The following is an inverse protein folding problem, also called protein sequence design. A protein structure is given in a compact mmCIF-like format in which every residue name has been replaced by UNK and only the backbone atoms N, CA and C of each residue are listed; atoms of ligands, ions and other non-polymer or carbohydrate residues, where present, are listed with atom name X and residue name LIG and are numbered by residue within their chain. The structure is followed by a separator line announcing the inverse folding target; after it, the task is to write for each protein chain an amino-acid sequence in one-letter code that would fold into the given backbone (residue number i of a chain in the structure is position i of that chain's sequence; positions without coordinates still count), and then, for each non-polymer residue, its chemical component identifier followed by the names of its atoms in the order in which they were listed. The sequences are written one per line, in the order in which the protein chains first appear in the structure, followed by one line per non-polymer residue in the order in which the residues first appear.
data_IF_669110869745
#
_entry.id   IF_669110869745
#
_cell.length_a   1.000
_cell.length_b   1.000
_cell.length_c   1.000
_cell.angle_alpha   90.00
_cell.angle_beta   90.00
_cell.angle_gamma   90.00
#
_symmetry.space_group_name_H-M   'P 1'
#
loop_
_entity.id
_entity.type
_entity.pdbx_description
1 polymer ?
#
# COMPACT_ATOMS: atom_id res chain seq x y z
N UNK A 1 38.97 2.35 19.99
CA UNK A 1 38.99 1.27 18.86
C UNK A 1 38.13 0.19 19.55
N UNK A 2 37.93 0.08 20.68
CA UNK A 2 37.04 -1.23 21.71
C UNK A 2 35.73 -0.71 21.55
N UNK A 3 35.58 0.57 22.00
CA UNK A 3 33.95 1.14 22.35
C UNK A 3 32.96 0.98 21.04
N UNK A 4 33.52 1.00 19.79
CA UNK A 4 33.21 1.38 18.23
C UNK A 4 32.81 -0.65 18.05
N UNK A 5 34.01 -1.17 18.24
CA UNK A 5 34.17 -2.50 17.81
C UNK A 5 32.62 -3.16 18.97
N UNK A 6 32.56 -3.17 20.07
CA UNK A 6 31.55 -3.37 21.37
C UNK A 6 30.23 -2.90 21.08
N UNK A 7 29.56 -1.68 20.64
CA UNK A 7 29.03 -1.34 19.88
C UNK A 7 27.87 -2.50 18.40
N UNK A 8 29.03 -2.66 17.44
CA UNK A 8 28.74 -3.29 16.56
C UNK A 8 28.60 -4.33 16.94
N UNK A 9 29.08 -4.93 17.74
CA UNK A 9 28.68 -6.47 18.12
C UNK A 9 27.37 -6.47 19.06
N UNK A 10 26.88 -5.71 19.72
CA UNK A 10 25.71 -5.39 20.43
C UNK A 10 24.81 -4.96 19.34
N UNK A 11 25.01 -3.91 18.39
CA UNK A 11 24.23 -4.04 17.20
C UNK A 11 23.50 -5.52 16.48
N UNK A 12 24.73 -5.85 16.44
CA UNK A 12 24.55 -7.32 15.74
C UNK A 12 23.64 -8.23 16.31
N UNK A 13 24.10 -8.39 17.95
CA UNK A 13 22.99 -9.34 18.53
C UNK A 13 21.57 -8.55 18.17
N UNK A 14 21.12 -7.04 18.66
CA UNK A 14 20.01 -6.94 18.06
C UNK A 14 19.71 -7.22 16.88
N UNK A 15 20.37 -7.19 15.63
CA UNK A 15 19.68 -7.23 14.43
C UNK A 15 19.14 -8.65 14.20
N UNK A 16 20.34 -9.56 14.73
CA UNK A 16 20.16 -11.21 14.77
C UNK A 16 18.97 -11.85 15.59
N UNK A 17 18.18 -11.29 17.14
CA UNK A 17 17.15 -11.46 17.92
C UNK A 17 16.40 -10.76 16.84
N UNK A 18 15.94 -9.49 15.89
CA UNK A 18 14.67 -8.92 16.13
C UNK A 18 14.19 -9.89 14.59
N UNK A 19 15.47 -10.59 13.64
CA UNK A 19 15.54 -10.77 12.66
C UNK A 19 14.61 -12.59 12.65
N UNK A 20 14.89 -13.43 13.93
CA UNK A 20 14.43 -14.72 14.47
C UNK A 20 13.07 -13.92 14.96
N UNK A 21 12.96 -13.22 15.68
CA UNK A 21 11.66 -12.97 16.34
C UNK A 21 10.56 -12.74 14.74
N UNK A 22 10.86 -11.95 14.09
CA UNK A 22 9.95 -11.38 13.28
C UNK A 22 10.07 -13.08 11.64
N UNK A 23 11.24 -13.67 11.83
CA UNK A 23 10.93 -15.12 10.93
C UNK A 23 11.58 -14.21 9.41
N UNK A 24 12.29 -13.28 9.73
CA UNK A 24 12.18 -12.41 8.18
C UNK A 24 13.30 -12.00 8.21
N UNK A 25 14.34 -11.85 7.27
CA UNK A 25 15.54 -11.36 6.65
C UNK A 25 14.86 -10.38 6.60
N UNK A 26 16.25 -8.86 6.28
CA UNK A 26 15.75 -7.68 5.56
C UNK A 26 15.45 -7.51 4.07
N UNK A 27 15.97 -8.62 3.21
CA UNK A 27 15.61 -8.32 1.80
C UNK A 27 14.14 -8.83 1.90
N UNK A 28 13.40 -10.07 3.11
CA UNK A 28 11.94 -10.67 2.77
C UNK A 28 11.09 -9.55 3.13
N UNK A 29 11.59 -8.74 3.92
CA UNK A 29 10.76 -7.37 4.70
C UNK A 29 10.82 -6.57 3.34
N UNK A 30 11.93 -5.89 2.97
CA UNK A 30 11.91 -5.19 1.88
C UNK A 30 10.81 -5.18 0.67
N UNK A 31 10.70 -6.77 0.28
CA UNK A 31 10.15 -7.11 -1.20
C UNK A 31 8.71 -7.20 -0.50
N UNK A 32 8.14 -7.30 0.55
CA UNK A 32 7.12 -7.65 1.10
C UNK A 32 6.82 -5.90 0.97
N UNK A 33 7.52 -5.00 1.62
CA UNK A 33 6.97 -3.77 1.48
C UNK A 33 7.00 -3.04 -0.09
N UNK A 34 7.44 -3.69 -1.07
CA UNK A 34 7.62 -3.10 -2.16
C UNK A 34 6.86 -3.06 -2.78
N UNK A 35 6.34 -5.01 -2.33
CA UNK A 35 4.98 -5.51 -2.69
C UNK A 35 3.44 -4.94 -2.76
N UNK A 36 3.71 -4.33 -1.39
CA UNK A 36 2.61 -4.02 -0.51
C UNK A 36 2.87 -2.11 -0.87
N UNK A 37 3.71 -1.80 -1.67
CA UNK A 37 3.54 -0.44 -2.37
C UNK A 37 2.84 -0.40 -3.58
N UNK A 38 3.45 -1.70 -4.68
CA UNK A 38 2.92 -2.24 -5.77
C UNK A 38 1.68 -2.14 -5.73
N UNK A 39 0.56 -2.86 -4.99
CA UNK A 39 -0.98 -3.13 -5.02
C UNK A 39 -1.34 -1.88 -4.85
N UNK A 40 -0.74 -0.30 -3.64
CA UNK A 40 -1.55 0.29 -3.56
C UNK A 40 -1.32 0.97 -4.61
N UNK A 41 -0.23 1.27 -5.68
CA UNK A 41 -0.28 2.07 -6.80
C UNK A 41 -1.12 1.39 -7.57
N UNK A 42 -0.98 0.05 -7.83
CA UNK A 42 -2.37 -0.74 -8.94
C UNK A 42 -3.95 -0.37 -8.54
N UNK A 43 -3.74 -0.31 -7.49
CA UNK A 43 -5.52 0.34 -6.58
C UNK A 43 -5.51 1.22 -6.98
N UNK A 44 -4.89 2.32 -7.04
CA UNK A 44 -4.98 4.24 -7.04
C UNK A 44 -5.48 3.53 -8.49
N UNK A 45 -4.76 3.30 -9.44
CA UNK A 45 -4.80 3.71 -11.02
C UNK A 45 -5.97 3.09 -11.33
N UNK A 46 -5.68 1.76 -10.62
CA UNK A 46 -7.80 1.28 -11.04
C UNK A 46 -8.45 2.29 -10.55
N UNK A 47 -8.88 2.52 -9.52
CA UNK A 47 -9.96 3.63 -9.10
C UNK A 47 -9.94 4.43 -9.69
N UNK A 48 -9.11 5.02 -10.15
CA UNK A 48 -8.71 6.41 -10.43
C UNK A 48 -9.46 6.26 -12.38
N UNK A 49 -8.82 4.99 -13.03
CA UNK A 49 -9.68 4.74 -14.34
C UNK A 49 -11.12 4.72 -14.07
N UNK A 50 -11.31 3.79 -12.92
CA UNK A 50 -13.00 3.27 -13.03
C UNK A 50 -13.71 5.00 -12.64
N UNK A 51 -13.09 5.58 -12.32
CA UNK A 51 -13.83 6.96 -11.20
C UNK A 51 -13.80 7.77 -12.58
N UNK A 52 -13.02 7.78 -13.56
CA UNK A 52 -13.08 8.33 -14.80
C UNK A 52 -14.34 8.43 -15.64
N UNK A 53 -13.89 6.66 -16.02
CA UNK A 53 -15.28 6.42 -16.65
C UNK A 53 -16.68 6.28 -15.99
N UNK A 54 -16.49 6.35 -15.12
CA UNK A 54 -18.05 6.66 -14.21
C UNK A 54 -18.25 8.08 -14.67
N UNK A 55 -17.49 9.06 -14.81
CA UNK A 55 -17.73 10.47 -14.88
C UNK A 55 -18.10 10.39 -16.16
N UNK A 56 -17.42 10.07 -17.02
CA UNK A 56 -17.35 10.26 -18.58
C UNK A 56 -19.15 9.60 -18.87
N UNK A 57 -19.33 8.75 -18.27
CA UNK A 57 -21.12 7.51 -17.84
C UNK A 57 -21.75 8.76 -17.60
N UNK A 58 -21.94 9.40 -16.53
CA UNK A 58 -22.40 10.37 -15.71
C UNK A 58 -22.84 11.65 -16.93
N UNK A 59 -21.35 11.87 -17.38
CA UNK A 59 -21.85 13.60 -18.16
C UNK A 59 -22.67 12.71 -19.56
N UNK A 60 -22.71 11.86 -20.01
CA UNK A 60 -23.74 11.23 -21.01
C UNK A 60 -24.95 10.89 -20.74
N UNK A 61 -24.96 10.40 -19.17
CA UNK A 61 -26.07 10.17 -18.98
C UNK A 61 -27.09 11.37 -18.38
N UNK A 62 -26.64 12.43 -17.93
CA UNK A 62 -26.89 13.36 -17.60
C UNK A 62 -27.08 13.76 -15.79
N UNK A 63 -26.75 12.57 -15.36
CA UNK A 63 -26.29 12.11 -13.74
C UNK A 63 -25.42 12.72 -13.47
N UNK A 64 -25.39 12.72 -11.81
CA UNK A 64 -24.49 13.61 -11.43
C UNK A 64 -24.04 11.79 -11.15
N UNK A 65 -21.99 12.09 -10.39
CA UNK A 65 -21.42 10.86 -9.90
C UNK A 65 -21.93 10.50 -8.72
N UNK A 66 -22.85 10.67 -7.97
CA UNK A 66 -23.49 10.35 -7.28
C UNK A 66 -24.58 9.15 -7.38
N UNK A 67 -24.99 9.74 -8.44
CA UNK A 67 -26.36 8.81 -8.78
C UNK A 67 -26.23 7.44 -9.73
N UNK A 68 -24.67 8.29 -10.37
CA UNK A 68 -24.02 6.49 -11.18
C UNK A 68 -23.81 5.31 -9.87
N UNK A 69 -22.79 6.37 -8.75
CA UNK A 69 -22.40 5.08 -7.44
C UNK A 69 -23.36 4.75 -7.06
N UNK A 70 -25.03 5.10 -7.10
CA UNK A 70 -26.12 4.92 -5.90
C UNK A 70 -26.95 3.31 -7.10
N UNK A 71 -26.76 4.09 -8.42
CA UNK A 71 -27.45 3.38 -9.62
C UNK A 71 -26.06 1.38 -9.87
N UNK A 72 -25.82 1.66 -9.87
CA UNK A 72 -24.64 0.65 -9.79
C UNK A 72 -24.33 0.09 -8.23
N UNK A 73 -24.44 0.24 -7.22
CA UNK A 73 -24.13 0.04 -6.43
C UNK A 73 -22.87 0.38 -5.79
N UNK A 74 -21.64 0.87 -6.03
CA UNK A 74 -20.66 1.40 -5.66
C UNK A 74 -20.83 2.42 -4.60
N UNK A 75 -20.37 1.20 -3.31
CA UNK A 75 -19.88 1.94 -1.84
C UNK A 75 -18.61 3.60 -2.26
N UNK A 76 -19.03 4.71 -2.13
CA UNK A 76 -18.60 5.69 -2.04
C UNK A 76 -17.14 5.93 -0.93
N UNK A 77 -17.23 4.72 0.04
CA UNK A 77 -16.41 5.02 1.28
C UNK A 77 -14.91 4.29 0.32
N UNK A 78 -14.75 4.74 -0.62
CA UNK A 78 -13.16 4.22 -1.00
C UNK A 78 -11.93 4.55 -0.88
N UNK A 79 -12.34 5.78 0.30
CA UNK A 79 -11.30 6.44 0.28
C UNK A 79 -11.04 6.14 2.34
N UNK A 80 -11.44 5.75 3.16
CA UNK A 80 -11.34 5.32 4.21
C UNK A 80 -9.83 4.17 4.49
#
# INVERSE_FOLDING_TARGET
MDKKKKQIQDLRLEYEVLSNELQMNEKEASQMLQQRIRLLHEYNDLKDTATMLIGMYAQKTGKTLQEVYEQFNINSNMDE
#
